data_IF_908657408861
#
_entry.id   IF_908657408861
#
_cell.length_a   1.000
_cell.length_b   1.000
_cell.length_c   1.000
_cell.angle_alpha   90.00
_cell.angle_beta   90.00
_cell.angle_gamma   90.00
#
_symmetry.space_group_name_H-M   'P 1'
#
loop_
_entity.id
_entity.type
_entity.pdbx_description
1 polymer ?
#
# COMPACT_ATOMS: atom_id res chain seq x y z
N UNK A 1 -14.32 9.12 21.45
CA UNK A 1 -13.10 9.27 20.90
C UNK A 1 -12.63 7.59 20.55
N UNK A 2 -12.60 6.62 21.10
CA UNK A 2 -12.68 5.31 20.33
C UNK A 2 -13.12 5.19 19.65
N UNK A 3 -14.65 4.97 19.47
CA UNK A 3 -15.30 4.43 18.80
C UNK A 3 -14.96 5.21 17.18
N UNK A 4 -14.55 6.26 16.71
CA UNK A 4 -14.45 7.37 15.64
C UNK A 4 -12.59 6.52 15.18
N UNK A 5 -12.34 6.73 16.24
CA UNK A 5 -10.48 5.56 15.38
C UNK A 5 -11.10 3.99 15.15
N UNK A 6 -11.78 3.16 15.78
CA UNK A 6 -11.91 2.47 15.18
C UNK A 6 -12.62 1.99 13.81
N UNK A 7 -13.73 2.90 13.76
CA UNK A 7 -14.41 2.79 12.04
C UNK A 7 -13.16 3.63 11.19
N UNK A 8 -12.21 4.68 11.07
CA UNK A 8 -11.32 4.94 10.76
C UNK A 8 -10.24 4.08 10.28
N UNK A 9 -10.24 3.01 11.12
CA UNK A 9 -9.45 1.70 11.08
C UNK A 9 -10.03 1.39 10.24
N UNK A 10 -10.74 0.46 10.30
CA UNK A 10 -11.97 0.07 9.23
C UNK A 10 -11.92 0.65 7.77
N UNK A 11 -12.19 1.80 7.57
CA UNK A 11 -12.55 1.93 6.34
C UNK A 11 -11.06 2.08 5.78
N UNK A 12 -9.87 2.55 6.70
CA UNK A 12 -8.65 2.32 6.06
C UNK A 12 -7.48 1.10 5.48
N UNK A 13 -8.61 -0.21 6.06
CA UNK A 13 -8.57 -1.95 5.85
C UNK A 13 -9.20 -2.21 4.66
N UNK A 14 -10.39 -1.16 4.35
CA UNK A 14 -11.20 -1.60 3.22
C UNK A 14 -10.30 -1.47 1.46
N UNK A 15 -10.08 -2.83 0.81
CA UNK A 15 -9.29 -2.08 -0.69
C UNK A 15 -10.52 -1.34 -1.10
N UNK A 16 -9.57 -0.68 -1.66
CA UNK A 16 -10.21 0.42 -3.04
C UNK A 16 -10.62 1.96 -1.95
N UNK A 17 -10.57 1.63 -0.51
CA UNK A 17 -10.53 3.05 -0.29
C UNK A 17 -9.52 3.65 0.92
N UNK A 18 -8.77 2.77 1.47
CA UNK A 18 -7.16 2.96 1.82
C UNK A 18 -6.76 4.36 2.59
N UNK A 19 -6.28 4.76 2.20
CA UNK A 19 -5.59 6.20 3.13
C UNK A 19 -6.47 7.20 2.53
N UNK A 20 -6.69 7.26 1.13
CA UNK A 20 -7.47 8.07 0.37
C UNK A 20 -8.87 9.17 1.15
N UNK A 21 -9.37 7.73 1.51
CA UNK A 21 -11.26 8.00 1.65
C UNK A 21 -10.50 8.01 3.38
N UNK A 22 -9.79 7.36 4.03
CA UNK A 22 -9.91 7.51 5.77
C UNK A 22 -9.07 8.55 6.40
N UNK A 23 -8.49 9.45 5.85
CA UNK A 23 -7.57 10.71 5.73
C UNK A 23 -8.48 11.88 5.46
N UNK A 24 -9.59 12.35 4.15
CA UNK A 24 -10.68 13.31 4.32
C UNK A 24 -11.68 13.11 5.32
N UNK A 25 -11.89 11.79 5.30
CA UNK A 25 -13.37 11.36 5.94
C UNK A 25 -12.80 11.56 7.38
N UNK A 26 -11.66 11.47 8.08
CA UNK A 26 -11.41 11.71 9.49
C UNK A 26 -11.43 13.13 9.81
N UNK A 27 -11.04 13.53 8.77
CA UNK A 27 -10.87 15.39 8.88
C UNK A 27 -12.19 16.15 8.65
N UNK A 28 -12.54 15.63 8.00
CA UNK A 28 -13.93 16.52 7.28
C UNK A 28 -15.33 15.90 8.10
N UNK A 29 -15.48 15.00 8.47
CA UNK A 29 -16.63 13.68 8.57
C UNK A 29 -16.57 14.03 9.92
N UNK A 30 -15.48 13.74 10.63
CA UNK A 30 -14.93 12.77 11.86
C UNK A 30 -14.97 14.39 12.73
N UNK A 31 -14.10 15.52 12.05
CA UNK A 31 -13.78 16.55 12.79
C UNK A 31 -12.69 16.24 13.36
N UNK A 32 -11.61 15.51 13.25
CA UNK A 32 -10.38 15.20 14.12
C UNK A 32 -9.57 15.92 13.97
N UNK A 33 -8.13 16.26 14.67
CA UNK A 33 -7.22 16.99 14.52
C UNK A 33 -6.24 16.26 13.76
N UNK A 34 -6.13 17.38 12.42
CA UNK A 34 -4.94 16.16 11.17
C UNK A 34 -4.16 15.69 11.78
N UNK A 35 -3.14 15.94 12.71
CA UNK A 35 -1.98 15.50 12.99
C UNK A 35 -2.03 13.43 13.51
N UNK A 36 -2.97 13.66 14.51
CA UNK A 36 -3.77 12.44 14.51
C UNK A 36 -4.12 11.48 13.71
N UNK A 37 -5.26 11.89 12.54
CA UNK A 37 -5.81 11.07 11.63
C UNK A 37 -4.62 10.80 10.44
N UNK A 38 -3.27 11.46 10.46
CA UNK A 38 -2.40 11.41 9.58
C UNK A 38 -1.94 9.90 10.23
N UNK A 39 -1.15 10.17 11.35
CA UNK A 39 -0.49 8.86 12.33
C UNK A 39 -0.69 7.95 12.15
N UNK A 40 -2.13 7.73 12.77
CA UNK A 40 -3.09 6.98 13.03
C UNK A 40 -3.67 6.03 11.45
N UNK A 41 -3.52 6.71 10.22
CA UNK A 41 -3.82 6.04 8.84
C UNK A 41 -2.90 5.76 8.41
N UNK A 42 -1.75 6.62 8.45
CA UNK A 42 0.21 5.80 8.02
C UNK A 42 0.20 4.86 8.67
N UNK A 43 0.19 4.25 10.07
CA UNK A 43 0.35 3.38 10.44
C UNK A 43 -0.33 1.99 10.29
N UNK A 44 -1.86 2.50 10.17
CA UNK A 44 -2.77 1.46 9.59
C UNK A 44 -2.24 0.56 8.81
N UNK A 45 -2.60 1.69 7.31
CA UNK A 45 -1.75 1.19 6.30
C UNK A 45 -0.52 0.56 6.06
N UNK A 46 0.44 1.30 6.77
CA UNK A 46 1.83 0.50 6.29
C UNK A 46 1.53 -1.12 6.62
N UNK A 47 0.94 -1.05 8.34
CA UNK A 47 1.50 -2.65 8.70
C UNK A 47 -0.04 -3.03 7.38
N UNK A 48 -1.22 -2.97 6.79
CA UNK A 48 -2.13 -3.63 6.16
C UNK A 48 -1.30 -4.30 5.22
N UNK A 49 -0.07 -2.98 4.48
CA UNK A 49 1.20 -3.26 3.03
C UNK A 49 1.81 -4.39 3.68
N UNK A 50 2.54 -4.65 4.43
CA UNK A 50 3.05 -5.40 5.47
C UNK A 50 2.61 -6.78 5.61
N UNK A 51 1.33 -7.20 5.83
CA UNK A 51 0.60 -7.86 6.14
C UNK A 51 -0.07 -8.41 4.80
N UNK A 52 -0.30 -7.67 3.31
CA UNK A 52 -0.70 -8.05 2.76
C UNK A 52 0.36 -9.21 1.45
N UNK A 53 1.39 -8.37 1.81
CA UNK A 53 2.70 -9.00 1.09
C UNK A 53 3.27 -10.39 1.95
N UNK A 54 3.04 -9.91 2.75
CA UNK A 54 3.68 -11.56 3.63
C UNK A 54 2.38 -12.40 3.27
N UNK A 55 1.30 -12.01 3.22
CA UNK A 55 0.25 -13.21 3.10
C UNK A 55 -0.03 -13.56 1.67
N UNK A 56 0.46 -13.05 0.93
CA UNK A 56 0.80 -13.32 -0.68
C UNK A 56 1.71 -14.17 -0.83
N UNK A 57 2.73 -13.70 -0.20
CA UNK A 57 3.90 -14.68 -0.19
C UNK A 57 3.86 -16.54 0.12
N UNK A 58 3.59 -15.98 1.49
CA UNK A 58 3.09 -17.61 1.75
C UNK A 58 1.61 -18.29 1.31
N UNK A 59 0.73 -17.31 0.16
CA UNK A 59 -0.63 -18.15 -0.21
C UNK A 59 0.08 -18.65 -1.61
N UNK A 60 1.07 -17.70 -2.26
CA UNK A 60 1.51 -18.39 -3.34
C UNK A 60 2.66 -19.25 -3.01
N UNK A 61 3.23 -19.56 -2.07
CA UNK A 61 4.18 -20.93 -1.58
C UNK A 61 3.70 -21.67 -1.49
N UNK A 62 2.51 -21.76 -0.65
CA UNK A 62 1.39 -22.88 -0.20
C UNK A 62 0.76 -23.40 -1.54
N UNK A 63 0.24 -22.95 -2.58
CA UNK A 63 0.16 -23.14 -3.89
C UNK A 63 1.15 -24.44 -4.93
N UNK A 64 2.17 -23.65 -4.76
CA UNK A 64 3.36 -23.88 -5.28
C UNK A 64 3.43 -25.53 -4.76
N UNK A 65 3.27 -25.69 -4.22
CA UNK A 65 3.40 -27.10 -3.48
C UNK A 65 2.43 -28.20 -4.16
N UNK A 66 1.81 -27.52 -5.16
CA UNK A 66 0.78 -28.37 -6.10
C UNK A 66 1.39 -28.44 -7.50
N UNK A 67 2.08 -29.52 -8.14
CA UNK A 67 2.56 -29.33 -9.45
C UNK A 67 1.77 -28.73 -11.14
N UNK A 68 0.12 -28.44 -10.67
CA UNK A 68 -0.37 -28.00 -11.51
C UNK A 68 -0.30 -26.10 -11.90
N UNK A 69 0.10 -25.67 -10.36
CA UNK A 69 0.72 -24.07 -10.40
C UNK A 69 1.94 -23.75 -10.10
N UNK A 70 2.81 -25.28 -9.98
CA UNK A 70 4.52 -24.78 -9.85
C UNK A 70 4.97 -24.77 -11.54
N UNK A 71 4.44 -25.23 -12.37
CA UNK A 71 5.14 -25.30 -13.94
C UNK A 71 4.60 -24.01 -14.27
N UNK A 72 3.38 -23.50 -14.53
CA UNK A 72 3.16 -22.28 -15.20
C UNK A 72 4.25 -20.99 -14.11
N UNK A 73 4.02 -21.08 -13.09
CA UNK A 73 4.89 -20.29 -11.91
C UNK A 73 6.15 -20.59 -12.29
N UNK A 74 6.87 -20.74 -12.66
CA UNK A 74 8.21 -21.51 -12.55
C UNK A 74 8.56 -20.86 -14.03
N UNK A 75 7.56 -21.02 -14.66
CA UNK A 75 8.39 -21.01 -16.25
C UNK A 75 7.67 -19.29 -16.91
N UNK A 76 7.05 -18.70 -16.17
CA UNK A 76 7.00 -17.38 -16.30
C UNK A 76 7.23 -16.67 -15.17
N UNK A 77 6.94 -16.58 -13.87
CA UNK A 77 7.01 -15.85 -13.16
C UNK A 77 8.43 -15.67 -12.99
N UNK A 78 9.02 -16.69 -12.60
CA UNK A 78 10.94 -16.86 -11.92
C UNK A 78 11.44 -16.20 -13.03
N UNK A 79 11.12 -16.93 -14.12
CA UNK A 79 11.84 -15.95 -15.59
C UNK A 79 11.59 -14.98 -16.09
N UNK A 80 10.49 -14.13 -15.75
CA UNK A 80 10.55 -12.56 -16.14
C UNK A 80 11.29 -11.93 -14.85
N UNK A 81 11.07 -12.68 -13.55
CA UNK A 81 11.82 -12.06 -12.06
C UNK A 81 13.39 -12.12 -12.65
N UNK A 82 14.05 -13.21 -13.02
CA UNK A 82 15.30 -12.87 -13.26
C UNK A 82 15.55 -12.45 -14.61
N UNK A 83 14.78 -12.08 -15.37
CA UNK A 83 15.25 -11.33 -16.54
C UNK A 83 15.01 -9.78 -16.48
N UNK A 84 14.27 -9.47 -15.34
CA UNK A 84 14.28 -7.55 -14.93
C UNK A 84 14.82 -7.48 -13.60
N UNK A 85 15.93 -9.15 -12.85
CA UNK A 85 16.56 -8.51 -11.59
C UNK A 85 17.07 -7.37 -11.97
N UNK A 86 17.87 -7.17 -12.30
CA UNK A 86 18.88 -6.06 -12.59
C UNK A 86 18.40 -5.03 -12.15
N UNK A 87 17.25 -4.49 -13.08
CA UNK A 87 16.09 -3.20 -12.89
C UNK A 87 15.68 -3.33 -11.45
N UNK A 88 15.20 -4.44 -10.87
CA UNK A 88 14.49 -4.57 -10.42
C UNK A 88 15.14 -4.72 -8.88
N UNK A 89 16.24 -4.95 -8.72
CA UNK A 89 17.28 -4.65 -7.83
C UNK A 89 17.86 -2.85 -7.60
N UNK A 90 17.76 -2.28 -8.84
CA UNK A 90 18.18 -0.65 -8.54
C UNK A 90 16.92 0.05 -8.38
N UNK A 91 15.70 -0.33 -8.83
CA UNK A 91 14.52 0.71 -8.94
C UNK A 91 13.30 0.26 -8.24
N UNK A 92 13.30 -1.51 -8.14
CA UNK A 92 11.99 -1.75 -7.72
C UNK A 92 11.52 -0.97 -6.57
N UNK A 93 12.17 -0.53 -5.52
CA UNK A 93 11.81 -0.09 -4.37
C UNK A 93 11.43 1.38 -4.67
N UNK A 94 11.63 2.35 -5.55
CA UNK A 94 12.05 3.40 -6.00
C UNK A 94 10.11 3.48 -6.99
N UNK A 95 10.06 2.30 -7.75
CA UNK A 95 9.24 2.29 -8.58
C UNK A 95 7.83 2.04 -7.76
N UNK A 96 8.17 1.05 -6.34
CA UNK A 96 7.01 0.53 -6.01
C UNK A 96 6.79 2.25 -4.74
N UNK A 97 7.28 2.47 -4.54
CA UNK A 97 7.28 3.70 -3.76
C UNK A 97 6.54 5.16 -4.41
N UNK A 98 7.22 5.03 -5.38
CA UNK A 98 5.99 6.14 -6.56
C UNK A 98 4.83 5.60 -6.85
N UNK A 99 4.32 4.34 -7.20
CA UNK A 99 3.58 3.88 -7.41
C UNK A 99 2.20 3.58 -6.46
N UNK A 100 2.72 3.26 -4.51
CA UNK A 100 1.58 3.61 -3.76
C UNK A 100 1.51 5.05 -3.47
N UNK A 101 2.78 6.06 -3.84
CA UNK A 101 2.70 7.66 -3.47
C UNK A 101 1.34 8.14 -3.71
N UNK A 102 1.37 7.40 -4.84
CA UNK A 102 0.45 8.11 -5.89
C UNK A 102 -0.63 8.42 -5.68
N UNK A 103 -1.78 9.24 -5.21
CA UNK A 103 -3.02 9.03 -4.62
C UNK A 103 -4.18 8.83 -6.19
N UNK A 104 -4.06 8.05 -7.25
CA UNK A 104 -4.83 7.51 -7.71
C UNK A 104 -5.79 6.42 -7.48
N UNK A 105 -6.96 6.17 -8.01
CA UNK A 105 -7.59 5.32 -7.77
C UNK A 105 -6.92 3.99 -8.16
N UNK A 106 -7.13 2.75 -7.92
CA UNK A 106 -6.18 0.83 -8.18
C UNK A 106 -5.24 1.39 -7.83
N UNK A 107 -4.04 2.50 -7.82
CA UNK A 107 -2.74 1.76 -7.18
C UNK A 107 -3.24 2.36 -5.61
N UNK A 108 -2.17 1.99 -4.71
CA UNK A 108 -2.00 2.00 -3.27
C UNK A 108 -1.36 0.81 -2.78
N UNK A 109 -1.65 0.55 -1.71
CA UNK A 109 -0.55 -0.90 -0.82
C UNK A 109 -1.08 -2.17 -1.37
N UNK A 110 -2.17 -2.57 -1.30
CA UNK A 110 -2.51 -3.12 -1.73
C UNK A 110 -2.64 -4.11 -3.86
N UNK A 111 -2.12 -3.20 -3.88
CA UNK A 111 -1.84 -3.18 -5.64
C UNK A 111 -0.36 -3.20 -5.81
N UNK A 112 0.31 -2.32 -4.86
CA UNK A 112 1.51 -2.08 -4.71
C UNK A 112 2.59 -3.87 -3.84
N UNK A 113 1.45 -4.13 -2.97
CA UNK A 113 2.11 -5.51 -2.68
C UNK A 113 2.30 -6.38 -3.31
N UNK A 114 1.39 -7.04 -4.39
CA UNK A 114 0.85 -7.78 -5.30
C UNK A 114 2.08 -7.46 -6.92
N UNK A 115 2.32 -6.12 -7.00
CA UNK A 115 3.35 -5.56 -7.85
C UNK A 115 4.41 -5.68 -7.54
N UNK A 116 4.85 -6.04 -6.19
CA UNK A 116 6.29 -5.72 -5.67
C UNK A 116 6.81 -7.29 -5.74
N UNK A 117 5.71 -8.29 -5.37
CA UNK A 117 5.54 -9.76 -5.45
C UNK A 117 5.68 -10.37 -6.76
N UNK A 118 4.98 -9.54 -8.20
CA UNK A 118 4.98 -9.82 -8.82
C UNK A 118 6.79 -9.59 -9.82
N UNK A 119 6.93 -8.97 -9.36
CA UNK A 119 8.56 -8.14 -9.83
C UNK A 119 9.15 -8.64 -9.18
N UNK A 120 9.41 -9.88 -8.18
CA UNK A 120 10.53 -10.34 -7.65
C UNK A 120 10.95 -9.51 -6.67
N UNK A 121 10.81 -8.32 -6.22
CA UNK A 121 11.00 -7.59 -5.36
C UNK A 121 11.57 -7.49 -3.56
N UNK A 122 12.73 -8.17 -3.08
CA UNK A 122 12.32 -8.64 -1.81
C UNK A 122 11.48 -8.15 -0.68
N UNK A 123 11.17 -8.70 0.22
CA UNK A 123 10.05 -8.20 1.25
C UNK A 123 10.49 -7.00 2.36
N UNK A 124 12.08 -6.79 2.73
CA UNK A 124 12.68 -5.65 3.15
C UNK A 124 12.83 -4.07 2.44
N UNK A 125 13.03 -4.67 1.18
CA UNK A 125 12.85 -3.46 0.28
C UNK A 125 11.74 -3.18 0.07
N UNK A 126 10.07 -4.05 -0.07
CA UNK A 126 8.79 -3.80 0.24
C UNK A 126 8.83 -2.84 0.92
N UNK A 127 8.78 -3.30 2.24
CA UNK A 127 8.49 -2.63 3.62
C UNK A 127 9.18 -1.08 3.27
N UNK A 128 10.25 -0.87 2.71
CA UNK A 128 10.77 0.75 2.79
C UNK A 128 9.99 1.20 1.83
N UNK A 129 9.70 0.63 0.68
CA UNK A 129 8.79 1.29 -0.53
C UNK A 129 7.51 1.56 -0.21
N UNK A 130 7.06 0.64 0.69
CA UNK A 130 5.38 0.85 1.00
C UNK A 130 6.08 1.89 2.25
N UNK A 131 6.30 2.07 3.23
CA UNK A 131 6.54 3.02 4.21
C UNK A 131 6.74 4.53 3.15
N UNK A 132 7.73 5.11 2.32
CA UNK A 132 7.67 5.77 1.58
C UNK A 132 6.38 5.98 0.93
N UNK A 133 6.07 5.45 0.27
CA UNK A 133 4.99 5.25 -0.81
C UNK A 133 3.43 6.21 0.01
N UNK A 134 3.20 5.23 1.61
CA UNK A 134 2.36 5.91 1.88
C UNK A 134 2.56 7.05 2.99
N UNK A 135 3.82 7.49 3.25
CA UNK A 135 4.29 8.93 3.34
C UNK A 135 3.61 9.79 2.26
N UNK A 136 4.13 9.57 1.30
CA UNK A 136 4.09 10.47 0.30
C UNK A 136 2.51 10.87 -0.07
N UNK A 137 1.79 9.87 -0.23
CA UNK A 137 0.46 9.36 -0.70
C UNK A 137 -0.55 10.35 0.49
N UNK A 138 -0.22 9.92 1.90
CA UNK A 138 -0.47 10.90 3.15
C UNK A 138 -0.10 11.50 3.26
N UNK A 139 0.72 12.34 3.00
CA UNK A 139 1.30 13.73 2.95
C UNK A 139 0.12 14.74 1.88
N UNK A 140 0.38 14.23 0.54
CA UNK A 140 -0.21 14.82 -0.57
C UNK A 140 -1.80 14.60 -0.19
N UNK A 141 -2.78 13.67 -0.08
CA UNK A 141 -4.33 13.72 0.66
C UNK A 141 -4.61 14.91 1.79
N UNK A 142 -3.79 14.79 2.86
CA UNK A 142 -3.86 15.84 3.96
C UNK A 142 -3.93 16.88 3.64
N UNK A 143 -2.87 17.28 2.36
CA UNK A 143 -2.56 18.74 2.18
C UNK A 143 -4.27 18.75 1.49
N UNK A 144 -4.29 18.15 0.05
CA UNK A 144 -5.60 18.02 -0.17
C UNK A 144 -6.50 18.32 0.23
N UNK A 145 -6.82 17.79 1.58
CA UNK A 145 -8.34 17.57 2.47
C UNK A 145 -7.67 18.94 3.18
N UNK A 146 -6.98 19.47 4.01
CA UNK A 146 -6.77 20.65 4.47
C UNK A 146 -7.04 22.28 3.93
N UNK A 147 -6.34 21.71 2.44
CA UNK A 147 -6.22 22.83 1.49
C UNK A 147 -7.68 23.66 0.98
N UNK A 148 -8.67 22.12 0.59
CA UNK A 148 -9.63 21.94 0.18
C UNK A 148 -10.89 22.82 1.54
N UNK A 149 -10.00 22.88 2.54
CA UNK A 149 -10.67 23.12 3.62
C UNK A 149 -10.93 24.93 3.84
N UNK A 150 -9.81 25.34 3.45
CA UNK A 150 -9.33 27.01 3.06
C UNK A 150 -10.59 27.67 1.91
N UNK A 151 -10.98 26.54 1.17
CA UNK A 151 -11.68 27.24 -0.15
C UNK A 151 -13.19 27.24 0.08
N UNK A 152 -13.29 26.06 0.99
CA UNK A 152 -14.93 26.13 1.09
C UNK A 152 -15.32 26.47 2.57
N UNK A 153 -14.42 27.40 3.39
CA UNK A 153 -14.58 28.32 4.86
C UNK A 153 -14.51 29.37 3.77
#
# INVERSE_FOLDING_TARGET
MFNKIAYMVFITMLPFLELRASIPYGINVLRMPWPTVFIVCIIANILIGVLIYFLLDKFVHFFLRYKFFSKPYNQIVLRTQKNIQKSVDKYGELGVALFIGVPLPGSGVYSGALGAYVIGLNFKKFIIADIIGVLIAGTIVTIISTGVLQLIS
#
